data_IF_945753084452
#
_entry.id   IF_945753084452
#
_cell.length_a   1.000
_cell.length_b   1.000
_cell.length_c   1.000
_cell.angle_alpha   90.00
_cell.angle_beta   90.00
_cell.angle_gamma   90.00
#
_symmetry.space_group_name_H-M   'P 1'
#
loop_
_entity.id
_entity.type
_entity.pdbx_description
1 polymer ?
#
# COMPACT_ATOMS: atom_id res chain seq x y z
N UNK A 1 -30.51 -1.43 0.59
CA UNK A 1 -29.64 0.10 1.20
C UNK A 1 -28.10 0.02 1.32
N UNK A 2 -27.68 1.03 0.56
CA UNK A 2 -26.32 0.99 -0.20
C UNK A 2 -25.47 1.66 1.20
N UNK A 3 -24.84 1.30 2.16
CA UNK A 3 -24.23 2.00 3.34
C UNK A 3 -23.19 2.73 3.44
N UNK A 4 -22.86 3.01 2.32
CA UNK A 4 -21.65 3.84 2.39
C UNK A 4 -22.14 5.56 1.89
N UNK A 5 -23.89 5.50 1.87
CA UNK A 5 -24.12 6.61 1.34
C UNK A 5 -24.52 7.74 2.92
N UNK A 6 -24.38 6.91 4.08
CA UNK A 6 -25.66 7.47 5.07
C UNK A 6 -23.94 6.98 6.21
N UNK A 7 -23.00 7.08 5.92
CA UNK A 7 -21.83 6.81 6.75
C UNK A 7 -20.92 8.63 7.27
N UNK A 8 -20.81 8.99 8.67
CA UNK A 8 -20.26 10.47 8.16
C UNK A 8 -19.03 10.41 7.91
N UNK A 9 -18.57 12.15 6.72
CA UNK A 9 -17.63 11.94 6.43
C UNK A 9 -15.98 11.30 6.77
N UNK A 10 -16.00 11.09 7.65
CA UNK A 10 -14.88 10.87 8.37
C UNK A 10 -14.85 9.21 8.62
N UNK A 11 -15.51 8.67 8.34
CA UNK A 11 -15.27 7.43 7.85
C UNK A 11 -15.11 6.30 6.76
N UNK A 12 -15.06 7.51 5.31
CA UNK A 12 -14.59 6.84 4.03
C UNK A 12 -13.54 7.25 3.56
N UNK A 13 -12.58 8.55 4.59
CA UNK A 13 -11.39 8.22 4.24
C UNK A 13 -10.54 6.94 4.27
N UNK A 14 -10.61 6.32 4.70
CA UNK A 14 -10.03 5.26 4.71
C UNK A 14 -10.04 4.32 3.46
N UNK A 15 -11.34 4.39 2.89
CA UNK A 15 -11.64 3.36 2.09
C UNK A 15 -10.99 4.44 0.74
N UNK A 16 -10.94 5.95 0.32
CA UNK A 16 -11.00 6.93 -0.09
C UNK A 16 -9.46 6.60 -0.78
N UNK A 17 -8.80 6.58 0.77
CA UNK A 17 -7.03 6.66 0.52
C UNK A 17 -6.58 5.39 -0.45
N UNK A 18 -7.29 4.07 0.73
CA UNK A 18 -7.01 2.50 0.01
C UNK A 18 -7.08 2.62 -1.67
N UNK A 19 -8.20 2.66 -2.14
CA UNK A 19 -8.68 3.11 -3.88
C UNK A 19 -7.46 3.73 -4.39
N UNK A 20 -7.29 5.02 -3.34
CA UNK A 20 -6.83 6.05 -4.41
C UNK A 20 -5.21 5.80 -4.64
N UNK A 21 -4.76 5.50 -3.72
CA UNK A 21 -3.46 4.60 -3.77
C UNK A 21 -3.26 3.46 -4.60
N UNK A 22 -4.31 2.55 -4.23
CA UNK A 22 -3.94 0.94 -5.13
C UNK A 22 -4.14 1.90 -7.04
N UNK A 23 -5.34 2.48 -7.07
CA UNK A 23 -5.34 3.44 -8.64
C UNK A 23 -4.47 3.78 -8.88
N UNK A 24 -3.73 4.79 -8.16
CA UNK A 24 -2.48 5.48 -8.40
C UNK A 24 -0.98 4.36 -9.02
N UNK A 25 -0.86 3.24 -7.77
CA UNK A 25 0.11 2.21 -8.20
C UNK A 25 0.04 1.77 -9.47
N UNK A 26 -1.34 1.67 -10.03
CA UNK A 26 -1.69 1.09 -11.11
C UNK A 26 -1.42 1.89 -12.50
N UNK A 27 -1.42 2.86 -12.06
CA UNK A 27 -1.54 4.52 -13.53
C UNK A 27 -0.08 3.96 -13.41
N UNK A 28 0.84 4.69 -12.56
CA UNK A 28 1.59 4.74 -12.38
C UNK A 28 3.10 3.99 -12.41
N UNK A 29 2.57 2.60 -12.22
CA UNK A 29 3.60 1.64 -12.54
C UNK A 29 3.20 0.22 -13.36
N UNK A 30 2.31 0.21 -13.61
CA UNK A 30 1.61 -0.84 -13.98
C UNK A 30 2.17 -1.46 -15.73
N UNK A 31 2.78 -0.18 -16.28
CA UNK A 31 2.41 0.42 -18.10
C UNK A 31 1.73 -0.83 -18.78
N UNK A 32 0.57 -0.89 -18.20
CA UNK A 32 -0.62 -1.83 -18.77
C UNK A 32 -1.34 -0.69 -20.02
N UNK A 33 -1.52 -1.38 -20.96
CA UNK A 33 -2.26 -1.30 -22.25
C UNK A 33 -3.50 -1.26 -21.77
N UNK A 34 -4.23 -1.89 -21.22
CA UNK A 34 -5.28 -2.40 -20.60
C UNK A 34 -5.54 -1.21 -19.14
N UNK A 35 -6.84 -1.72 -19.12
CA UNK A 35 -7.77 -1.36 -17.83
C UNK A 35 -7.63 -2.03 -16.37
N UNK A 36 -7.10 -1.24 -15.22
CA UNK A 36 -7.27 -1.65 -14.16
C UNK A 36 -8.68 -2.16 -13.77
N UNK A 37 -8.66 -3.37 -12.93
CA UNK A 37 -10.09 -3.70 -12.57
C UNK A 37 -10.23 -3.49 -10.81
N UNK A 38 -10.99 -2.85 -10.93
CA UNK A 38 -11.80 -2.80 -9.14
C UNK A 38 -12.71 -3.30 -8.75
N UNK A 39 -13.05 -4.17 -7.72
CA UNK A 39 -13.93 -4.65 -7.27
C UNK A 39 -14.21 -4.17 -5.44
N UNK A 40 -14.99 -4.18 -5.07
CA UNK A 40 -15.45 -3.49 -3.88
C UNK A 40 -16.51 -4.22 -3.39
N UNK A 41 -16.74 -4.79 -2.16
CA UNK A 41 -17.59 -5.73 -1.38
C UNK A 41 -17.95 -5.47 0.05
N UNK A 42 -19.14 -4.86 0.54
CA UNK A 42 -19.55 -4.70 1.90
C UNK A 42 -20.13 -6.01 2.17
N UNK A 43 -19.50 -6.23 3.42
CA UNK A 43 -20.24 -7.45 3.89
C UNK A 43 -20.85 -6.90 5.77
N UNK A 44 -22.04 -7.00 5.52
CA UNK A 44 -23.10 -6.60 6.70
C UNK A 44 -22.58 -7.29 7.97
N UNK A 45 -22.41 -8.50 8.18
CA UNK A 45 -22.22 -9.29 9.44
C UNK A 45 -21.31 -8.95 10.04
N UNK A 46 -20.23 -8.69 9.40
CA UNK A 46 -18.69 -8.47 10.11
C UNK A 46 -18.40 -7.00 9.78
N UNK A 47 -18.96 -6.26 9.29
CA UNK A 47 -19.08 -5.15 9.20
C UNK A 47 -17.97 -4.64 8.22
N UNK A 48 -17.49 -4.78 7.42
CA UNK A 48 -16.22 -5.22 6.86
C UNK A 48 -15.87 -5.03 5.53
N UNK A 49 -15.24 -3.99 4.54
CA UNK A 49 -15.40 -3.64 3.07
C UNK A 49 -14.22 -4.47 2.97
N UNK A 50 -14.52 -5.64 1.79
CA UNK A 50 -13.21 -6.55 1.33
C UNK A 50 -13.04 -5.30 -0.14
N UNK A 51 -12.06 -4.57 -0.76
CA UNK A 51 -11.33 -4.58 -1.60
C UNK A 51 -10.24 -5.11 -2.79
N UNK A 52 -10.16 -5.16 -3.31
CA UNK A 52 -9.58 -5.93 -4.76
C UNK A 52 -9.13 -4.75 -5.79
N UNK A 53 -7.79 -4.85 -6.54
CA UNK A 53 -7.23 -4.19 -7.36
C UNK A 53 -6.39 -5.27 -8.33
N UNK A 54 -6.31 -5.79 -9.48
CA UNK A 54 -5.63 -5.99 -10.51
C UNK A 54 -5.42 -5.85 -11.62
N UNK A 55 -4.23 -5.81 -12.04
CA UNK A 55 -4.04 -5.01 -13.23
C UNK A 55 -2.95 -6.19 -14.20
N UNK A 56 -3.17 -6.41 -15.53
CA UNK A 56 -2.10 -6.68 -16.31
C UNK A 56 -0.92 -6.57 -16.65
N UNK A 57 -0.39 -5.48 -16.05
CA UNK A 57 0.88 -4.41 -16.66
C UNK A 57 2.06 -5.83 -16.34
N UNK A 58 3.51 -4.98 -16.25
CA UNK A 58 4.21 -5.78 -15.85
C UNK A 58 4.73 -6.31 -14.72
N UNK A 59 4.08 -6.53 -14.09
CA UNK A 59 4.41 -6.65 -12.70
C UNK A 59 5.59 -6.23 -11.77
N UNK A 60 5.66 -6.91 -10.33
CA UNK A 60 6.28 -6.12 -9.21
C UNK A 60 7.79 -6.10 -9.43
N UNK A 61 8.37 -7.54 -9.52
CA UNK A 61 9.51 -7.53 -10.14
C UNK A 61 9.91 -6.77 -11.18
N UNK A 62 9.54 -6.73 -12.39
CA UNK A 62 9.84 -5.73 -13.65
C UNK A 62 10.15 -4.27 -13.03
N UNK A 63 8.80 -4.05 -12.59
CA UNK A 63 8.77 -2.43 -11.85
C UNK A 63 9.95 -2.05 -10.97
N UNK A 64 10.11 -2.61 -10.00
CA UNK A 64 11.40 -2.83 -9.35
C UNK A 64 12.79 -3.10 -9.27
N UNK A 65 12.98 -3.69 -10.47
CA UNK A 65 14.12 -4.00 -11.32
C UNK A 65 14.72 -2.62 -11.77
N UNK A 66 13.99 -1.93 -12.06
CA UNK A 66 14.03 -0.64 -12.62
C UNK A 66 15.44 0.02 -11.77
N UNK A 67 15.15 0.24 -10.61
CA UNK A 67 15.66 0.83 -9.00
C UNK A 67 16.61 -0.05 -8.35
N UNK A 68 16.08 -1.25 -8.07
CA UNK A 68 17.18 -2.13 -6.74
C UNK A 68 17.43 -3.28 -7.74
N UNK A 69 18.53 -3.89 -7.22
CA UNK A 69 18.54 -5.40 -7.63
C UNK A 69 17.31 -6.09 -6.73
N UNK A 70 17.27 -7.37 -7.57
CA UNK A 70 16.08 -8.08 -6.91
C UNK A 70 16.34 -9.31 -7.90
N UNK A 71 16.23 -10.41 -6.48
CA UNK A 71 16.30 -11.68 -7.38
C UNK A 71 14.95 -12.96 -7.50
N UNK A 72 14.12 -12.71 -6.87
CA UNK A 72 13.02 -13.25 -6.85
C UNK A 72 11.48 -12.57 -6.81
N UNK A 73 10.47 -12.89 -7.40
CA UNK A 73 8.90 -12.12 -7.53
C UNK A 73 8.73 -12.23 -5.62
N UNK A 74 9.29 -12.84 -4.93
CA UNK A 74 8.56 -13.01 -3.23
C UNK A 74 9.53 -11.40 -2.78
N UNK A 75 11.05 -11.70 -2.89
CA UNK A 75 11.71 -10.56 -3.08
C UNK A 75 11.17 -8.97 -3.37
N UNK A 76 10.66 -8.77 -4.29
CA UNK A 76 10.00 -7.46 -5.41
C UNK A 76 8.79 -7.44 -4.29
N UNK A 77 8.10 -8.61 -3.89
CA UNK A 77 7.00 -7.86 -2.88
C UNK A 77 7.80 -7.59 -1.57
N UNK A 78 8.28 -8.44 -1.09
CA UNK A 78 9.42 -7.67 0.07
C UNK A 78 9.08 -6.36 -0.06
N UNK A 79 10.21 -6.19 -0.96
CA UNK A 79 10.56 -4.78 -1.50
C UNK A 79 9.33 -3.76 -1.67
N UNK A 80 8.60 -4.06 -2.41
CA UNK A 80 7.13 -3.09 -2.37
C UNK A 80 6.32 -2.52 -1.18
N UNK A 81 6.79 -3.96 -0.26
CA UNK A 81 5.81 -3.24 0.93
C UNK A 81 6.84 -2.57 2.18
N UNK A 82 8.09 -2.65 1.64
CA UNK A 82 8.88 -1.93 2.54
C UNK A 82 8.57 -0.42 2.51
N UNK A 83 8.55 0.62 3.12
CA UNK A 83 8.80 2.06 3.02
C UNK A 83 9.80 2.43 2.61
N UNK A 84 9.81 3.41 1.93
CA UNK A 84 10.41 3.94 1.08
C UNK A 84 11.39 3.57 -0.24
N UNK A 85 10.78 2.58 -0.78
CA UNK A 85 10.88 1.95 -2.36
C UNK A 85 9.82 2.03 -2.95
N UNK A 86 10.69 2.34 -4.02
CA UNK A 86 9.81 2.43 -5.29
C UNK A 86 10.52 2.19 -6.39
N UNK A 87 9.63 1.94 -8.34
CA UNK A 87 10.60 1.25 -9.12
C UNK A 87 11.10 3.01 -9.90
N UNK A 88 10.74 3.97 -9.17
CA UNK A 88 10.58 5.41 -10.20
C UNK A 88 12.34 6.11 -9.62
N UNK A 89 12.48 6.07 -8.45
CA UNK A 89 13.89 6.71 -7.90
C UNK A 89 14.77 5.66 -6.98
N UNK A 90 16.42 6.21 -7.31
CA UNK A 90 17.66 5.46 -6.40
C UNK A 90 17.96 6.25 -5.24
N UNK A 91 17.47 7.58 -5.32
CA UNK A 91 17.79 8.29 -4.58
C UNK A 91 17.09 8.13 -2.53
N UNK A 92 17.98 7.72 -1.84
CA UNK A 92 17.66 8.40 -0.26
C UNK A 92 17.33 9.26 0.21
N UNK A 93 17.33 10.16 -0.70
CA UNK A 93 16.76 11.82 -0.50
C UNK A 93 15.12 12.36 -0.66
N UNK A 94 14.25 11.29 -1.63
CA UNK A 94 13.15 11.25 -1.87
C UNK A 94 12.57 10.43 -0.70
N UNK A 95 12.39 11.13 0.36
CA UNK A 95 11.88 10.97 1.81
C UNK A 95 11.02 9.87 1.68
N UNK A 96 11.04 9.04 2.12
CA UNK A 96 10.65 7.93 2.57
C UNK A 96 8.80 7.82 2.48
N UNK A 97 8.33 9.03 3.02
CA UNK A 97 7.06 9.11 2.66
C UNK A 97 6.34 9.97 0.87
N UNK A 98 7.26 10.29 0.46
CA UNK A 98 7.31 11.35 -1.08
C UNK A 98 7.40 10.06 -2.75
N UNK A 99 8.07 8.41 -2.03
CA UNK A 99 8.37 7.62 -3.41
C UNK A 99 7.83 6.24 -2.18
N UNK A 100 6.59 5.84 -2.71
CA UNK A 100 6.68 4.22 -2.57
C UNK A 100 6.24 3.48 -1.56
N UNK A 101 5.92 4.45 -0.60
CA UNK A 101 5.40 3.98 1.07
C UNK A 101 3.81 3.89 0.65
N UNK A 102 2.82 3.89 -0.43
CA UNK A 102 1.42 3.41 -0.54
C UNK A 102 1.07 1.92 -0.06
N UNK A 103 1.87 1.43 -0.51
CA UNK A 103 1.48 -0.18 0.03
C UNK A 103 2.14 -0.76 0.92
N UNK A 104 3.31 -0.04 1.79
CA UNK A 104 3.80 0.39 2.97
C UNK A 104 2.57 0.04 3.96
N UNK A 105 1.95 1.81 3.75
CA UNK A 105 0.54 2.14 4.72
C UNK A 105 -0.52 1.40 4.77
N UNK A 106 -1.04 0.68 3.29
CA UNK A 106 -1.89 0.00 2.97
C UNK A 106 -2.15 -1.42 4.00
N UNK A 107 -0.57 -2.00 3.99
CA UNK A 107 -0.30 -3.26 4.96
C UNK A 107 -0.67 -2.62 5.90
N UNK A 108 0.04 -1.96 6.86
CA UNK A 108 -0.21 -1.12 7.98
C UNK A 108 -1.45 -0.98 8.65
N UNK A 109 -2.46 -0.21 7.71
CA UNK A 109 -3.88 -0.18 8.07
C UNK A 109 -4.41 -1.47 8.41
N UNK A 110 -4.05 -2.61 6.90
CA UNK A 110 -4.55 -3.80 7.29
C UNK A 110 -3.83 -4.13 8.72
N UNK A 111 -2.61 -4.05 9.11
CA UNK A 111 -2.29 -4.65 10.32
C UNK A 111 -2.98 -4.24 11.59
N UNK A 112 -3.13 -2.84 11.35
CA UNK A 112 -3.47 -1.88 12.56
C UNK A 112 -4.79 -2.30 12.89
N UNK A 113 -5.78 -2.53 11.50
CA UNK A 113 -7.16 -2.93 11.90
C UNK A 113 -7.50 -4.63 12.61
N UNK A 114 -6.19 -5.47 12.52
CA UNK A 114 -6.11 -6.70 12.31
C UNK A 114 -7.12 -7.65 11.10
N UNK A 115 -7.06 -7.06 10.11
CA UNK A 115 -7.32 -7.37 8.95
C UNK A 115 -6.38 -7.86 7.95
N UNK A 116 -6.53 -8.33 6.68
CA UNK A 116 -6.19 -9.22 6.05
C UNK A 116 -5.43 -8.35 5.01
N UNK A 117 -4.94 -8.49 4.30
CA UNK A 117 -3.60 -7.98 3.42
C UNK A 117 -3.21 -9.44 2.17
N UNK A 118 -3.21 -9.01 0.74
CA UNK A 118 -2.65 -9.96 -0.04
C UNK A 118 -1.96 -8.78 -1.14
N UNK A 119 -0.98 -9.87 -1.51
CA UNK A 119 -0.69 -9.33 -2.51
C UNK A 119 0.00 -10.35 -3.43
N UNK A 120 0.16 -10.36 -4.61
CA UNK A 120 0.32 -11.13 -5.76
C UNK A 120 1.16 -10.64 -6.89
N UNK A 121 2.12 -11.56 -7.72
CA UNK A 121 2.62 -10.95 -8.87
C UNK A 121 3.74 -11.93 -8.88
N UNK A 122 3.82 -12.16 -10.55
CA UNK A 122 4.99 -13.29 -10.94
C UNK A 122 3.78 -14.58 -10.93
N UNK A 123 5.12 -15.49 -9.77
CA UNK A 123 4.86 -16.54 -9.34
C UNK A 123 4.48 -16.84 -7.58
N UNK A 124 4.59 -15.32 -6.98
CA UNK A 124 4.79 -15.22 -5.69
C UNK A 124 3.42 -14.85 -5.06
N UNK A 125 3.38 -14.92 -3.85
CA UNK A 125 2.42 -14.28 -3.15
C UNK A 125 2.50 -13.80 -1.57
N UNK A 126 2.43 -12.71 -1.16
CA UNK A 126 2.12 -12.75 0.28
C UNK A 126 1.01 -12.25 0.96
N UNK A 127 0.54 -12.46 1.94
CA UNK A 127 -0.97 -12.76 2.82
C UNK A 127 -0.28 -12.53 4.31
N UNK A 128 -0.44 -11.05 4.47
CA UNK A 128 -0.79 -10.78 5.75
C UNK A 128 -1.79 -11.49 6.64
N UNK A 129 -1.63 -12.49 8.11
CA UNK A 129 -2.44 -12.86 8.63
C UNK A 129 -2.84 -12.40 9.45
N UNK A 130 -4.21 -12.36 10.38
CA UNK A 130 -4.73 -11.55 11.46
C UNK A 130 -3.48 -11.32 12.48
N UNK A 131 -3.70 -10.43 13.12
CA UNK A 131 -3.13 -9.95 14.61
C UNK A 131 -3.89 -10.91 15.62
N UNK A 132 -3.15 -11.65 16.61
CA UNK A 132 -4.38 -12.29 17.38
C UNK A 132 -5.24 -11.42 18.25
N UNK A 133 -6.28 -11.46 18.77
CA UNK A 133 -6.84 -10.23 19.80
C UNK A 133 -6.03 -10.08 20.77
N UNK A 134 -5.22 -10.81 21.54
CA UNK A 134 -4.40 -11.07 22.64
C UNK A 134 -3.66 -9.86 22.83
N UNK A 135 -3.04 -9.40 21.66
CA UNK A 135 -1.52 -8.35 21.84
C UNK A 135 -2.43 -7.59 21.32
N UNK A 136 -2.21 -6.60 22.95
CA UNK A 136 -2.69 -5.14 23.15
C UNK A 136 -2.33 -4.23 22.78
N UNK A 137 -0.77 -4.33 21.69
CA UNK A 137 -0.14 -3.56 21.19
C UNK A 137 0.47 -4.06 19.71
N UNK A 138 0.40 -3.30 19.16
CA UNK A 138 0.59 -3.69 17.37
C UNK A 138 1.93 -2.71 17.04
N UNK A 139 2.52 -3.41 16.71
CA UNK A 139 4.01 -2.97 16.56
C UNK A 139 3.89 -3.12 14.74
N UNK A 140 4.28 -1.84 14.16
CA UNK A 140 4.85 -2.08 12.58
C UNK A 140 6.01 -1.97 12.11
N UNK A 141 6.76 -3.50 11.59
CA UNK A 141 7.57 -3.67 11.39
C UNK A 141 7.81 -2.95 9.74
N UNK A 142 9.36 -2.68 9.76
CA UNK A 142 9.75 -2.05 7.70
C UNK A 142 10.02 -2.95 7.02
N UNK A 143 9.97 -4.09 8.00
CA UNK A 143 10.19 -5.40 6.95
C UNK A 143 9.12 -5.89 6.88
N UNK A 144 8.29 -6.45 6.34
CA UNK A 144 6.67 -7.23 6.21
C UNK A 144 7.10 -8.46 6.40
N UNK A 145 8.41 -9.38 6.01
CA UNK A 145 8.45 -10.45 6.79
C UNK A 145 8.23 -10.68 8.30
N UNK A 146 8.61 -9.66 9.09
CA UNK A 146 8.39 -10.04 10.69
C UNK A 146 7.20 -9.75 10.88
N UNK A 147 6.17 -9.32 10.06
CA UNK A 147 5.12 -9.43 10.11
C UNK A 147 4.17 -10.64 10.32
N UNK A 148 3.54 -10.81 10.95
CA UNK A 148 2.51 -12.51 11.03
C UNK A 148 2.18 -12.71 9.70
N UNK A 149 2.81 -13.69 8.66
CA UNK A 149 2.74 -13.71 7.26
C UNK A 149 2.84 -14.81 6.89
N UNK A 150 1.51 -14.80 5.53
CA UNK A 150 2.22 -16.18 4.45
C UNK A 150 2.90 -16.08 3.20
N UNK A 151 3.85 -16.57 3.10
CA UNK A 151 4.37 -16.64 1.80
C UNK A 151 4.60 -18.04 0.99
N UNK A 152 3.88 -17.84 -0.35
CA UNK A 152 4.34 -18.63 -1.19
C UNK A 152 4.42 -18.33 -2.40
N UNK A 153 5.55 -19.28 -3.38
CA UNK A 153 6.34 -19.05 -4.27
C UNK A 153 5.96 -20.03 -5.25
N UNK A 154 6.71 -20.25 -6.39
CA UNK A 154 6.61 -21.34 -7.43
C UNK A 154 4.92 -21.71 -7.90
N UNK A 155 3.82 -20.56 -7.60
CA UNK A 155 2.61 -20.18 -8.12
C UNK A 155 2.80 -20.14 -9.59
N UNK A 156 1.39 -20.25 -10.36
CA UNK A 156 1.23 -20.11 -11.76
C UNK A 156 1.38 -18.61 -12.25
N UNK A 157 2.43 -18.50 -13.01
CA UNK A 157 2.82 -17.04 -13.03
C UNK A 157 1.98 -16.07 -13.77
N UNK A 158 1.90 -14.98 -13.48
CA UNK A 158 0.88 -13.92 -13.65
C UNK A 158 1.96 -12.64 -14.04
N UNK A 159 1.99 -12.15 -15.52
CA UNK A 159 2.40 -10.93 -15.70
C UNK A 159 1.78 -9.65 -15.61
N UNK A 160 1.16 -9.11 -13.99
CA UNK A 160 0.36 -8.30 -13.51
C UNK A 160 0.64 -8.33 -11.77
N UNK A 161 -0.37 -7.50 -11.25
CA UNK A 161 -0.79 -7.51 -9.96
C UNK A 161 -1.70 -7.62 -9.70
N UNK A 162 -1.89 -8.35 -8.51
CA UNK A 162 -3.35 -7.96 -7.38
C UNK A 162 -2.47 -7.61 -6.62
N UNK A 163 -3.85 -6.69 -5.52
CA UNK A 163 -3.49 -6.06 -4.49
C UNK A 163 -4.92 -6.52 -3.68
N UNK A 164 -5.28 -7.22 -2.68
CA UNK A 164 -6.64 -7.25 -2.03
C UNK A 164 -6.45 -7.05 -0.27
N UNK A 165 -7.40 -6.44 0.11
CA UNK A 165 -7.36 -6.03 1.63
C UNK A 165 -9.15 -5.91 2.32
N UNK A 166 -9.03 -6.04 3.27
CA UNK A 166 -10.09 -5.96 4.41
C UNK A 166 -9.91 -4.92 5.21
N UNK A 167 -10.99 -4.08 5.37
CA UNK A 167 -11.15 -3.03 6.23
C UNK A 167 -12.43 -3.15 6.93
N UNK A 168 -12.23 -3.37 7.94
CA UNK A 168 -13.43 -2.98 9.42
C UNK A 168 -13.81 -2.04 9.96
N UNK A 169 -14.97 -1.63 9.61
CA UNK A 169 -15.97 -0.40 9.93
C UNK A 169 -16.06 -0.11 11.43
N UNK A 170 -15.10 -0.82 12.10
CA UNK A 170 -15.63 -0.66 13.61
C UNK A 170 -14.20 0.12 14.50
N UNK A 171 -13.21 -0.30 13.50
CA UNK A 171 -12.01 0.38 14.17
C UNK A 171 -11.10 1.69 13.52
N UNK A 172 -11.79 2.90 13.46
CA UNK A 172 -11.95 3.85 12.52
C UNK A 172 -10.77 4.79 13.20
N UNK A 173 -10.55 4.71 14.94
CA UNK A 173 -9.77 5.46 15.79
C UNK A 173 -8.26 5.55 15.15
N UNK A 174 -7.71 4.13 15.06
CA UNK A 174 -6.01 3.47 14.65
C UNK A 174 -6.06 4.44 13.06
N UNK A 175 -7.00 4.17 12.30
CA UNK A 175 -6.68 4.76 11.45
C UNK A 175 -6.49 5.68 10.87
N UNK A 176 -7.40 6.48 11.18
CA UNK A 176 -7.34 8.30 11.42
C UNK A 176 -6.10 8.72 11.94
N UNK A 177 -5.73 8.29 12.93
CA UNK A 177 -4.12 8.52 13.76
C UNK A 177 -3.42 8.20 12.69
N UNK A 178 -3.20 6.95 12.04
CA UNK A 178 -1.83 6.37 11.11
C UNK A 178 -2.24 7.48 9.72
N UNK A 179 -3.01 7.52 9.62
CA UNK A 179 -3.27 8.73 7.94
C UNK A 179 -2.95 10.12 8.50
N UNK A 180 -3.34 10.47 9.51
CA UNK A 180 -2.91 11.43 10.08
C UNK A 180 -1.38 12.03 10.56
N UNK A 181 -0.51 11.09 10.88
CA UNK A 181 1.04 11.02 11.08
C UNK A 181 1.31 10.91 9.26
N UNK A 182 0.47 9.97 8.46
CA UNK A 182 1.24 10.27 7.39
C UNK A 182 0.90 11.84 6.47
N UNK A 183 0.03 12.05 6.73
CA UNK A 183 -0.61 13.60 5.52
C UNK A 183 0.46 14.95 6.76
N UNK A 184 0.51 14.22 7.83
CA UNK A 184 1.93 15.40 8.64
C UNK A 184 3.22 15.00 8.18
N UNK A 185 3.33 13.98 7.93
CA UNK A 185 4.89 13.28 6.94
C UNK A 185 5.24 14.32 5.97
N UNK A 186 3.86 13.68 4.74
CA UNK A 186 3.91 14.77 3.56
C UNK A 186 4.25 15.73 3.24
N UNK A 187 2.79 16.51 4.31
CA UNK A 187 2.46 18.11 4.44
C UNK A 187 4.02 18.86 5.05
N UNK A 188 5.04 18.11 5.79
CA UNK A 188 6.34 18.79 6.55
C UNK A 188 7.42 18.18 5.17
N UNK A 189 7.46 17.49 3.81
CA UNK A 189 8.26 16.97 3.51
C UNK A 189 8.29 18.10 1.97
N UNK A 190 6.66 18.25 1.98
CA UNK A 190 6.59 19.41 0.69
C UNK A 190 6.84 20.55 0.97
N UNK A 191 6.67 21.04 1.90
CA UNK A 191 7.20 22.45 2.63
C UNK A 191 8.80 22.29 2.95
N UNK A 192 9.41 21.76 3.05
CA UNK A 192 11.00 21.32 2.92
C UNK A 192 12.09 21.40 1.75
N UNK A 193 10.85 20.86 0.68
CA UNK A 193 10.84 20.56 -0.73
C UNK A 193 11.30 22.20 -0.89
N UNK A 194 9.61 22.93 -1.31
CA UNK A 194 9.72 23.98 -1.44
C UNK A 194 11.16 25.12 -0.80
N UNK A 195 11.27 24.83 0.06
CA UNK A 195 12.17 25.86 1.16
C UNK A 195 13.75 25.88 0.09
N UNK A 196 13.98 24.06 -0.08
CA UNK A 196 15.16 23.94 -0.86
C UNK A 196 15.40 24.62 -2.22
N UNK A 197 13.84 24.79 -2.55
CA UNK A 197 13.59 25.00 -4.26
C UNK A 197 14.05 26.83 -4.66
N UNK A 198 13.77 27.43 -3.11
CA UNK A 198 13.97 28.69 -2.91
C UNK A 198 15.31 28.92 -2.81
N UNK A 199 15.97 28.34 -2.60
CA UNK A 199 17.33 28.63 -1.54
C UNK A 199 18.44 28.12 -3.04
N UNK A 200 18.15 27.62 -4.20
CA UNK A 200 18.77 27.61 -4.89
C UNK A 200 19.24 28.65 -5.30
N UNK A 201 20.60 29.15 -5.10
CA UNK A 201 21.09 30.44 -6.26
C UNK A 201 20.62 30.15 -7.83
N UNK A 202 20.14 31.20 -7.87
CA UNK A 202 20.16 31.39 -10.31
C UNK A 202 21.72 31.79 -10.16
N UNK A 203 22.34 31.51 -11.23
CA UNK A 203 23.36 31.68 -11.55
C UNK A 203 22.82 32.07 -12.89
N UNK A 204 22.93 33.41 -13.06
CA UNK A 204 22.54 33.72 -14.70
C UNK A 204 23.73 33.53 -15.76
#
# INVERSE_FOLDING_TARGET
MIPLLHQEPEQVNPINYVISELVRNVLEHSKSNSSAIISAQYYKKSNTIRIGVVDNGIGIKEAISKSYNVESDIDAIKMALTPGITGTTTNIGGTEFNAGAGLFFIKSIAKVNRDFFVMYSGDAMYKLLRTPAKNKNIILYSNPFNDKCSKKENLPYWQGTAVGIDICLDRHQAFDQLLDLIKKSYRKNRNEQKKKRFKKPRFI
#
